data_IF_759833308620
#
_entry.id   IF_759833308620
#
_cell.length_a   1.000
_cell.length_b   1.000
_cell.length_c   1.000
_cell.angle_alpha   90.00
_cell.angle_beta   90.00
_cell.angle_gamma   90.00
#
_symmetry.space_group_name_H-M   'P 1'
#
loop_
_entity.id
_entity.type
_entity.pdbx_description
1 polymer ?
#
# COMPACT_ATOMS: atom_id res chain seq x y z
N UNK A 1 -2.68 -7.32 9.07
CA UNK A 1 -3.06 -6.12 8.85
C UNK A 1 -3.16 -5.66 7.27
N UNK A 2 -1.89 -5.27 7.01
CA UNK A 2 -1.74 -4.47 5.45
C UNK A 2 -2.58 -5.69 4.61
N UNK A 3 -1.98 -6.81 4.79
CA UNK A 3 -2.46 -7.54 3.46
C UNK A 3 -3.83 -7.57 3.26
N UNK A 4 -4.37 -8.02 4.10
CA UNK A 4 -5.91 -7.82 4.05
C UNK A 4 -6.56 -6.04 3.31
N UNK A 5 -5.59 -5.09 3.93
CA UNK A 5 -6.36 -3.96 3.33
C UNK A 5 -5.47 -3.70 1.99
N UNK A 6 -4.30 -3.66 1.58
CA UNK A 6 -3.66 -3.10 0.42
C UNK A 6 -3.65 -4.66 -0.64
N UNK A 7 -4.31 -5.74 -0.24
CA UNK A 7 -4.23 -6.83 -1.02
C UNK A 7 -4.88 -8.35 -0.73
N UNK A 8 -6.25 -8.19 -0.01
CA UNK A 8 -6.69 -9.26 0.95
C UNK A 8 -6.72 -10.97 0.21
N UNK A 9 -6.23 -11.26 -1.20
CA UNK A 9 -5.98 -12.43 -1.48
C UNK A 9 -4.74 -12.41 -2.63
N UNK A 10 -3.23 -11.66 -1.06
CA UNK A 10 -2.13 -11.78 -1.68
C UNK A 10 -1.30 -13.21 -2.40
N UNK A 11 -1.83 -13.78 -1.02
CA UNK A 11 -1.02 -15.56 -1.22
C UNK A 11 -1.94 -16.59 -2.51
N UNK A 12 -2.90 -15.88 -2.96
CA UNK A 12 -3.96 -16.61 -3.75
C UNK A 12 -2.90 -16.27 -5.40
N UNK A 13 -3.34 -15.13 -5.54
CA UNK A 13 -2.54 -14.57 -6.61
C UNK A 13 -1.45 -14.41 -7.57
N UNK A 14 -1.40 -14.28 -8.55
CA UNK A 14 0.50 -14.41 -9.49
C UNK A 14 0.54 -13.03 -9.77
N UNK A 15 0.56 -11.86 -8.41
CA UNK A 15 0.87 -10.62 -8.99
C UNK A 15 0.07 -9.30 -9.26
N UNK A 16 -0.95 -9.78 -10.24
CA UNK A 16 -1.63 -9.29 -10.45
C UNK A 16 -3.38 -9.95 -10.38
N UNK A 17 -4.09 -9.08 -10.03
CA UNK A 17 -5.65 -9.27 -9.58
C UNK A 17 -6.73 -8.37 -10.69
N UNK A 18 -6.71 -9.08 -11.82
CA UNK A 18 -7.91 -8.63 -12.91
C UNK A 18 -8.89 -8.39 -12.46
N UNK A 19 -9.67 -8.81 -11.69
CA UNK A 19 -10.92 -8.72 -10.77
C UNK A 19 -10.45 -7.19 -9.99
N UNK A 20 -9.76 -6.61 -9.48
CA UNK A 20 -9.46 -5.51 -8.59
C UNK A 20 -9.22 -4.61 -10.03
N UNK A 21 -8.66 -4.45 -10.99
CA UNK A 21 -8.30 -3.98 -11.92
C UNK A 21 -9.91 -3.23 -12.61
N UNK A 22 -10.65 -4.14 -12.85
CA UNK A 22 -11.59 -4.20 -13.11
C UNK A 22 -12.67 -3.50 -12.26
N UNK A 23 -12.48 -4.10 -11.04
CA UNK A 23 -13.82 -3.27 -10.22
C UNK A 23 -13.05 -1.76 -10.00
N UNK A 24 -11.99 -1.46 -10.16
CA UNK A 24 -11.35 0.18 -9.81
C UNK A 24 -11.52 0.65 -11.18
N UNK A 25 -11.29 0.44 -12.14
CA UNK A 25 -12.05 0.95 -13.51
C UNK A 25 -13.55 1.04 -13.24
N UNK A 26 -14.01 0.13 -13.14
CA UNK A 26 -15.49 0.75 -13.04
C UNK A 26 -16.30 1.39 -11.67
N UNK A 27 -15.26 1.88 -10.81
CA UNK A 27 -16.08 2.60 -9.73
C UNK A 27 -15.17 3.97 -10.29
N UNK A 28 -13.97 4.34 -10.63
CA UNK A 28 -13.64 5.17 -11.29
C UNK A 28 -14.31 5.79 -12.68
N UNK A 29 -14.73 4.98 -13.27
CA UNK A 29 -15.63 5.57 -14.49
C UNK A 29 -17.05 5.95 -13.97
N UNK A 30 -17.83 5.64 -12.76
CA UNK A 30 -18.85 6.64 -12.27
C UNK A 30 -18.46 7.18 -12.02
N UNK A 31 -17.43 8.03 -10.92
CA UNK A 31 -16.59 9.09 -10.44
C UNK A 31 -16.71 9.91 -10.91
N UNK A 32 -16.13 9.46 -12.47
CA UNK A 32 -15.25 10.75 -13.47
C UNK A 32 -13.97 10.92 -13.06
N UNK A 33 -13.83 10.29 -12.67
CA UNK A 33 -11.71 10.59 -11.45
C UNK A 33 -11.43 9.25 -10.93
N UNK A 34 -9.64 9.32 -11.39
CA UNK A 34 -9.45 8.00 -10.73
C UNK A 34 -8.93 7.81 -9.38
N UNK A 35 -10.05 7.56 -8.48
CA UNK A 35 -10.23 7.36 -7.45
C UNK A 35 -9.31 6.30 -6.33
N UNK A 36 -10.27 4.96 -6.92
CA UNK A 36 -9.54 3.92 -6.75
C UNK A 36 -8.74 2.92 -7.80
N UNK A 37 -7.62 2.46 -6.62
CA UNK A 37 -6.64 1.77 -7.62
C UNK A 37 -6.62 0.31 -7.35
N UNK A 38 -6.36 -0.44 -7.95
CA UNK A 38 -6.40 -1.80 -8.41
C UNK A 38 -4.83 -2.85 -8.48
N UNK A 39 -3.94 -1.87 -7.75
CA UNK A 39 -2.52 -2.29 -7.09
C UNK A 39 -2.75 -3.19 -6.95
N UNK A 40 -1.90 -5.04 -6.72
CA UNK A 40 -1.66 -5.26 -5.88
C UNK A 40 -0.40 -5.04 -5.48
N UNK A 41 -0.15 -5.75 -4.21
CA UNK A 41 1.21 -5.49 -3.13
C UNK A 41 2.65 -5.82 -3.83
N UNK A 42 2.37 -6.88 -5.08
CA UNK A 42 3.88 -7.16 -5.74
C UNK A 42 3.86 -5.93 -6.64
N UNK A 43 2.84 -5.24 -7.26
CA UNK A 43 2.62 -4.36 -8.47
C UNK A 43 3.30 -2.91 -8.16
N UNK A 44 2.89 -2.66 -6.57
CA UNK A 44 3.53 -1.66 -6.22
C UNK A 44 4.74 -2.16 -5.49
N UNK A 45 5.00 -2.81 -4.93
CA UNK A 45 6.44 -3.46 -4.77
C UNK A 45 7.59 -3.50 -6.31
N UNK A 46 7.22 -3.88 -7.45
CA UNK A 46 7.33 -3.28 -8.58
C UNK A 46 7.84 -2.04 -8.73
N UNK A 47 6.92 -1.29 -8.80
CA UNK A 47 6.55 0.00 -9.03
C UNK A 47 7.88 1.06 -8.22
N UNK A 48 7.74 0.54 -6.95
CA UNK A 48 8.48 1.42 -5.86
C UNK A 48 9.81 0.95 -5.63
N UNK A 49 10.49 -0.44 -6.49
CA UNK A 49 12.00 -0.54 -6.90
C UNK A 49 12.69 -0.16 -7.91
N UNK A 50 11.67 -0.58 -8.89
CA UNK A 50 12.07 -0.15 -10.35
C UNK A 50 11.75 0.61 -11.20
N UNK A 51 10.94 1.43 -11.19
CA UNK A 51 10.18 2.71 -11.94
C UNK A 51 10.37 3.95 -11.29
N UNK A 52 10.26 4.84 -12.11
CA UNK A 52 10.32 6.29 -11.59
C UNK A 52 9.02 6.93 -11.36
N UNK A 53 8.65 7.54 -10.55
CA UNK A 53 7.16 8.13 -9.92
C UNK A 53 6.26 8.61 -10.70
N UNK A 54 6.56 8.20 -12.13
CA UNK A 54 5.97 9.63 -13.05
C UNK A 54 4.24 8.18 -13.67
N UNK A 55 3.14 9.59 -13.62
CA UNK A 55 2.24 8.27 -13.77
C UNK A 55 1.99 8.30 -15.51
N UNK A 56 2.14 6.94 -15.94
CA UNK A 56 1.51 6.67 -16.80
C UNK A 56 1.43 5.40 -17.45
N UNK A 57 0.40 5.31 -18.58
CA UNK A 57 0.08 3.93 -18.96
C UNK A 57 1.21 2.72 -19.37
N UNK A 58 2.55 3.39 -19.69
CA UNK A 58 3.60 2.44 -20.03
C UNK A 58 3.94 2.14 -18.69
N UNK A 59 4.31 2.99 -17.76
CA UNK A 59 4.55 2.50 -16.18
C UNK A 59 3.76 1.68 -15.89
N UNK A 60 2.39 2.01 -15.83
CA UNK A 60 1.56 0.69 -15.60
C UNK A 60 1.70 -0.74 -16.12
N UNK A 61 2.16 -0.27 -17.34
CA UNK A 61 2.57 -2.04 -17.82
C UNK A 61 3.51 -3.12 -17.74
N UNK A 62 4.37 -1.35 -17.40
CA UNK A 62 5.53 -1.99 -17.06
C UNK A 62 5.82 -2.76 -15.31
N UNK A 63 4.98 -1.99 -14.41
CA UNK A 63 4.68 -2.59 -13.44
C UNK A 63 3.96 -3.61 -13.54
N UNK A 64 3.45 -4.29 -13.97
CA UNK A 64 2.72 -5.55 -14.56
C UNK A 64 3.46 -6.45 -14.88
N UNK A 65 4.57 -6.40 -15.85
CA UNK A 65 5.53 -7.11 -17.01
C UNK A 65 6.24 -7.43 -15.05
N UNK A 66 6.90 -6.79 -14.17
CA UNK A 66 7.84 -6.77 -13.82
C UNK A 66 7.00 -7.43 -12.33
N UNK A 67 5.98 -7.31 -11.91
CA UNK A 67 4.85 -8.35 -10.80
C UNK A 67 5.34 -9.59 -11.13
N UNK A 68 5.21 -9.90 -12.80
CA UNK A 68 5.09 -11.62 -12.89
C UNK A 68 6.84 -12.23 -12.82
N UNK A 69 7.53 -11.35 -13.42
CA UNK A 69 9.00 -11.92 -13.16
C UNK A 69 9.27 -11.96 -11.56
N UNK A 70 8.31 -11.27 -10.72
CA UNK A 70 9.20 -10.93 -9.38
C UNK A 70 8.18 -12.31 -8.87
N UNK A 71 7.00 -12.50 -9.01
CA UNK A 71 6.14 -13.96 -8.58
C UNK A 71 6.69 -15.09 -9.10
N UNK A 72 7.70 -15.34 -10.31
CA UNK A 72 8.75 -16.09 -10.40
C UNK A 72 9.66 -16.43 -9.97
N UNK A 73 10.30 -15.55 -9.98
CA UNK A 73 11.58 -15.32 -9.25
C UNK A 73 11.72 -15.66 -7.79
N UNK A 74 10.42 -14.96 -7.09
CA UNK A 74 11.02 -14.60 -5.81
C UNK A 74 9.39 -15.15 -4.92
N UNK A 75 9.97 -15.70 -4.01
CA UNK A 75 8.32 -16.04 -3.79
C UNK A 75 7.33 -14.92 -2.31
N UNK A 76 6.17 -15.24 -2.40
CA UNK A 76 5.51 -14.22 -1.44
C UNK A 76 6.24 -13.69 -0.34
N UNK A 77 6.58 -14.39 0.64
CA UNK A 77 7.14 -13.88 2.14
C UNK A 77 8.22 -12.91 1.75
N UNK A 78 9.33 -13.10 0.79
CA UNK A 78 9.89 -12.59 -0.22
C UNK A 78 9.51 -11.01 -0.66
N UNK A 79 8.26 -10.92 -1.62
CA UNK A 79 7.96 -9.94 -2.07
C UNK A 79 7.29 -9.05 -0.84
N UNK A 80 6.80 -9.86 0.15
CA UNK A 80 6.28 -9.10 1.30
C UNK A 80 7.21 -8.06 1.98
N UNK A 81 7.99 -9.03 2.57
CA UNK A 81 9.09 -8.49 3.00
C UNK A 81 9.93 -7.43 2.38
N UNK A 82 9.63 -7.35 0.89
CA UNK A 82 10.68 -6.09 -0.08
C UNK A 82 9.54 -4.97 0.22
N UNK A 83 8.17 -5.15 0.04
CA UNK A 83 6.98 -4.51 0.56
C UNK A 83 7.19 -3.56 1.29
N UNK A 84 7.44 -4.66 3.10
CA UNK A 84 7.53 -3.67 3.83
C UNK A 84 8.62 -2.46 4.37
N UNK A 85 9.82 -3.11 3.72
CA UNK A 85 10.91 -2.61 3.59
C UNK A 85 11.25 -1.26 2.96
N UNK A 86 10.94 -1.31 1.58
CA UNK A 86 10.95 -0.35 0.58
C UNK A 86 9.43 0.62 0.54
N UNK A 87 8.08 0.33 0.84
CA UNK A 87 7.63 1.56 0.85
C UNK A 87 7.66 2.67 1.53
N UNK A 88 7.57 3.63 1.20
CA UNK A 88 7.35 5.18 2.09
C UNK A 88 6.61 5.28 2.71
N UNK A 89 7.06 5.75 3.82
CA UNK A 89 5.81 6.24 5.13
C UNK A 89 5.78 7.70 5.50
N UNK A 90 6.49 8.34 5.06
CA UNK A 90 7.03 9.84 5.64
C UNK A 90 8.06 10.11 3.82
N UNK A 91 8.67 11.26 3.90
CA UNK A 91 9.03 11.73 3.10
C UNK A 91 10.17 11.32 3.21
N UNK A 92 11.27 10.63 2.24
CA UNK A 92 12.54 10.07 2.78
C UNK A 92 12.79 9.14 3.64
N UNK A 93 11.47 8.69 4.19
CA UNK A 93 11.64 7.53 5.09
C UNK A 93 11.09 6.29 4.46
N UNK A 94 11.50 5.43 4.35
CA UNK A 94 11.52 4.01 3.67
C UNK A 94 11.68 2.82 4.80
N UNK A 95 10.20 1.85 4.40
CA UNK A 95 10.59 0.78 5.29
C UNK A 95 9.82 0.96 6.91
N UNK A 96 8.88 -0.06 6.99
CA UNK A 96 8.23 0.14 7.71
C UNK A 96 8.71 0.19 9.41
N UNK A 97 9.93 -0.54 9.74
CA UNK A 97 10.45 -0.08 11.04
C UNK A 97 11.38 1.08 11.18
N UNK A 98 11.54 1.67 10.06
CA UNK A 98 12.42 3.25 10.41
C UNK A 98 11.04 3.96 10.46
N UNK A 99 9.99 3.71 9.63
CA UNK A 99 9.04 4.28 9.84
C UNK A 99 8.27 4.32 11.42
N UNK A 100 7.96 3.34 11.91
CA UNK A 100 7.56 3.01 13.35
C UNK A 100 8.58 3.69 14.33
N UNK A 101 9.75 3.75 14.08
CA UNK A 101 10.95 4.63 14.73
C UNK A 101 10.98 6.09 14.37
N UNK A 102 10.35 6.55 13.29
CA UNK A 102 10.23 8.10 12.97
C UNK A 102 8.66 8.42 13.46
N UNK A 103 7.72 7.69 13.32
CA UNK A 103 6.69 7.96 14.23
C UNK A 103 6.30 7.73 15.42
N UNK A 104 6.98 6.73 16.54
CA UNK A 104 6.42 6.63 17.50
C UNK A 104 8.01 5.92 18.07
N UNK A 105 9.21 6.25 17.80
CA UNK A 105 10.18 5.93 18.27
C UNK A 105 9.97 4.51 19.02
N UNK A 106 9.59 3.60 18.40
CA UNK A 106 10.27 2.48 19.01
C UNK A 106 9.85 1.18 18.03
N UNK A 107 10.47 -0.08 18.12
CA UNK A 107 10.44 -1.08 16.80
C UNK A 107 8.80 -1.28 16.94
N UNK A 108 8.79 -1.70 15.50
CA UNK A 108 7.45 -2.16 14.97
C UNK A 108 6.55 -3.18 15.49
N UNK A 109 7.42 -4.08 16.04
CA UNK A 109 7.12 -5.16 17.29
C UNK A 109 6.29 -4.27 18.40
N UNK A 110 6.62 -3.08 19.23
CA UNK A 110 6.16 -3.12 19.94
C UNK A 110 5.07 -1.65 20.34
N UNK A 111 4.41 -1.73 18.57
CA UNK A 111 3.04 -0.74 18.53
C UNK A 111 2.20 -1.22 19.05
N UNK A 112 1.53 -0.76 19.59
CA UNK A 112 -0.17 -0.87 19.82
C UNK A 112 -1.08 -1.35 18.33
N UNK A 113 -2.14 -1.61 18.57
CA UNK A 113 -3.39 -2.11 17.78
C UNK A 113 -3.05 -0.84 16.98
N UNK A 114 -3.17 0.58 17.72
CA UNK A 114 -3.90 1.72 17.14
C UNK A 114 -3.09 2.05 16.48
N UNK A 115 -1.71 2.04 17.32
CA UNK A 115 -0.78 3.01 16.41
C UNK A 115 -0.14 1.98 15.00
N UNK A 116 -0.36 0.93 14.76
CA UNK A 116 -0.42 0.18 13.81
C UNK A 116 -1.40 0.10 12.78
N UNK A 117 -2.91 0.52 13.63
CA UNK A 117 -3.91 1.02 12.41
C UNK A 117 -3.67 2.73 11.76
N UNK A 118 -2.82 3.36 12.40
CA UNK A 118 -3.19 4.88 11.91
C UNK A 118 -1.34 4.52 11.07
N UNK A 119 -0.71 3.73 11.19
CA UNK A 119 0.41 3.60 10.42
C UNK A 119 -0.04 3.19 9.04
N UNK A 120 -0.56 1.99 8.71
CA UNK A 120 -2.06 1.03 7.78
C UNK A 120 -2.25 2.10 7.18
N UNK A 121 -3.48 3.39 8.03
CA UNK A 121 -3.75 4.24 7.35
C UNK A 121 -2.98 5.30 6.41
N UNK A 122 -2.11 5.62 6.70
CA UNK A 122 -1.17 6.66 6.12
C UNK A 122 -0.76 6.01 5.13
N UNK A 123 -0.19 5.01 4.97
CA UNK A 123 0.37 4.29 3.33
C UNK A 123 -0.06 4.58 2.35
N UNK A 124 -1.59 4.97 2.73
CA UNK A 124 -2.00 5.23 1.03
C UNK A 124 -1.80 6.80 0.56
N UNK A 125 -1.41 7.72 1.63
CA UNK A 125 -0.79 9.68 1.65
C UNK A 125 -0.05 9.67 2.63
N UNK A 126 1.48 8.33 2.67
CA UNK A 126 2.36 8.59 3.26
C UNK A 126 3.44 10.34 3.50
N UNK A 127 3.70 10.82 2.18
CA UNK A 127 3.80 11.71 2.06
C UNK A 127 3.48 13.18 2.56
N UNK A 128 2.39 13.37 3.12
CA UNK A 128 1.37 14.62 2.99
C UNK A 128 0.88 14.79 4.21
N UNK A 129 0.34 13.08 5.05
CA UNK A 129 0.03 13.35 6.19
C UNK A 129 1.08 12.50 7.54
N UNK A 130 0.15 12.49 8.38
CA UNK A 130 1.01 11.89 9.87
C UNK A 130 0.02 11.13 10.23
N UNK A 131 0.38 10.17 11.48
CA UNK A 131 -0.49 9.07 11.80
C UNK A 131 -1.58 10.44 13.26
N UNK A 132 -1.14 11.30 13.15
CA UNK A 132 -2.02 12.06 14.00
C UNK A 132 -3.11 13.43 13.22
N UNK A 133 -2.60 13.34 12.10
CA UNK A 133 -3.50 14.76 11.07
C UNK A 133 -3.80 13.61 10.18
N UNK A 134 -4.41 12.50 10.05
CA UNK A 134 -5.09 11.81 9.32
C UNK A 134 -6.75 12.24 8.87
N UNK A 135 -7.51 13.11 9.98
CA UNK A 135 -8.56 13.71 9.85
C UNK A 135 -8.86 15.06 8.82
N UNK A 136 -7.39 15.49 8.70
CA UNK A 136 -7.35 16.55 7.81
C UNK A 136 -7.64 16.12 6.38
N UNK A 137 -7.62 14.89 6.13
CA UNK A 137 -8.40 14.33 4.88
C UNK A 137 -9.63 13.25 5.17
N UNK A 138 -10.49 13.38 4.29
CA UNK A 138 -12.06 13.24 4.31
C UNK A 138 -12.05 11.31 4.35
N UNK A 139 -11.09 11.06 3.38
CA UNK A 139 -11.00 9.73 2.75
C UNK A 139 -10.07 9.04 3.99
N UNK A 140 -9.05 9.60 4.50
CA UNK A 140 -7.90 8.41 5.34
C UNK A 140 -8.74 8.69 6.85
N UNK A 141 -9.46 9.54 7.02
CA UNK A 141 -10.25 9.71 8.36
C UNK A 141 -11.24 8.50 7.83
N UNK A 142 -11.91 8.07 7.22
CA UNK A 142 -13.32 7.13 6.55
C UNK A 142 -12.21 5.74 7.10
N UNK A 143 -10.71 5.94 6.40
CA UNK A 143 -10.35 4.76 5.99
C UNK A 143 -10.10 4.10 7.39
N UNK A 144 -9.40 5.20 8.42
CA UNK A 144 -9.28 5.17 9.59
C UNK A 144 -10.38 4.43 10.48
N UNK A 145 -11.13 4.92 9.93
CA UNK A 145 -12.20 4.93 11.19
C UNK A 145 -13.00 3.38 10.75
N UNK A 146 -13.07 3.02 9.52
CA UNK A 146 -12.96 1.24 8.71
C UNK A 146 -11.95 0.29 9.32
N UNK A 147 -10.70 0.73 9.82
CA UNK A 147 -9.77 0.25 10.20
C UNK A 147 -9.48 -0.20 11.95
N UNK A 148 -10.33 1.19 12.19
CA UNK A 148 -10.14 0.79 13.71
C UNK A 148 -11.51 0.22 13.85
N UNK A 149 -13.26 -0.24 13.39
CA UNK A 149 -13.60 -1.02 13.43
C UNK A 149 -13.26 -2.25 13.35
N UNK A 150 -12.31 -2.70 11.99
CA UNK A 150 -12.16 -3.93 11.97
C UNK A 150 -10.90 -4.96 12.67
N UNK A 151 -10.37 -3.64 13.65
CA UNK A 151 -9.27 -4.54 13.89
C UNK A 151 -9.02 -4.21 15.40
N UNK A 152 -9.53 -3.48 16.52
CA UNK A 152 -10.06 -3.22 17.33
C UNK A 152 -10.86 -4.16 18.44
#
# INVERSE_FOLDING_TARGET
>A
MIIRVEDGTFYQHHGVLPAAIKHAWKLNKNLGKPVYGGSTITMQTARTLFLVPEKSYLRKYLEVIIAFEMEWILGKDRIFELYLNNAEWGKGVYGIEAASYYHYKKSVSKLSTEQAIRLVTLLSSPIKYGPYNLNKNAILAQRYAYLRKRFE
#
